data_IF_796655693543
#
_entry.id   IF_796655693543
#
_cell.length_a   1.000
_cell.length_b   1.000
_cell.length_c   1.000
_cell.angle_alpha   90.00
_cell.angle_beta   90.00
_cell.angle_gamma   90.00
#
_symmetry.space_group_name_H-M   'P 1'
#
loop_
_entity.id
_entity.type
_entity.pdbx_description
1 polymer ?
#
# COMPACT_ATOMS: atom_id res chain seq x y z
N UNK A 1 -14.21 -15.26 -23.06
CA UNK A 1 -15.08 -14.49 -22.35
C UNK A 1 -14.16 -13.29 -22.07
N UNK A 2 -14.73 -11.35 -22.37
CA UNK A 2 -13.51 -10.33 -21.91
C UNK A 2 -13.81 -10.04 -20.69
N UNK A 3 -12.95 -9.71 -19.63
CA UNK A 3 -12.55 -9.30 -18.62
C UNK A 3 -13.05 -8.09 -18.63
N UNK A 4 -14.31 -7.34 -18.40
CA UNK A 4 -14.53 -6.08 -17.83
C UNK A 4 -13.55 -5.07 -16.98
N UNK A 5 -12.97 -4.12 -17.27
CA UNK A 5 -12.05 -3.31 -16.71
C UNK A 5 -12.26 -3.33 -15.13
N UNK A 6 -11.61 -3.48 -14.38
CA UNK A 6 -12.06 -3.40 -12.67
C UNK A 6 -11.86 -1.80 -12.10
N UNK A 7 -12.17 -0.44 -13.05
CA UNK A 7 -12.19 0.42 -12.35
C UNK A 7 -13.64 0.79 -11.40
N UNK A 8 -14.52 0.57 -11.49
CA UNK A 8 -15.75 0.80 -10.46
C UNK A 8 -15.16 0.22 -8.73
N UNK A 9 -15.33 1.37 -7.98
CA UNK A 9 -15.48 0.98 -6.59
C UNK A 9 -17.16 1.14 -6.54
N UNK A 10 -17.55 0.32 -5.66
CA UNK A 10 -18.82 -0.28 -5.69
C UNK A 10 -19.27 1.27 -4.62
N UNK A 11 -19.93 2.27 -5.06
CA UNK A 11 -20.00 3.76 -4.08
C UNK A 11 -21.44 3.08 -2.93
N UNK A 12 -21.23 2.84 -2.18
CA UNK A 12 -22.88 2.93 -1.36
C UNK A 12 -24.68 3.83 -1.59
N UNK A 13 -25.13 3.33 -1.66
CA UNK A 13 -26.40 3.64 -1.87
C UNK A 13 -26.97 4.76 -1.40
N UNK A 14 -26.85 5.07 -0.24
CA UNK A 14 -26.74 6.11 0.44
C UNK A 14 -26.20 7.60 0.03
N UNK A 15 -26.53 8.47 -0.12
CA UNK A 15 -25.73 10.09 -0.23
C UNK A 15 -25.44 10.28 0.91
N UNK A 16 -24.28 10.02 1.50
CA UNK A 16 -23.68 10.37 2.09
C UNK A 16 -23.27 11.30 1.74
N UNK A 17 -23.34 13.04 2.38
CA UNK A 17 -22.00 14.29 1.98
C UNK A 17 -20.87 13.18 2.46
N UNK A 18 -20.32 13.90 1.26
CA UNK A 18 -18.64 13.37 1.37
C UNK A 18 -17.94 14.02 2.38
N UNK A 19 -17.84 13.24 3.57
CA UNK A 19 -16.66 14.02 4.94
C UNK A 19 -15.17 14.28 3.89
N UNK A 20 -15.08 15.65 3.93
CA UNK A 20 -14.01 15.94 2.90
C UNK A 20 -12.51 15.11 3.15
N UNK A 21 -12.76 14.21 1.64
CA UNK A 21 -11.38 13.20 1.23
C UNK A 21 -10.25 14.13 1.96
N UNK A 22 -9.38 13.57 2.46
CA UNK A 22 -7.95 13.86 2.88
C UNK A 22 -7.41 14.89 1.69
N UNK A 23 -6.74 16.15 1.70
CA UNK A 23 -6.75 16.84 0.89
C UNK A 23 -5.29 15.36 -0.24
N UNK A 24 -6.12 15.74 -1.47
CA UNK A 24 -5.48 14.64 -2.59
C UNK A 24 -4.31 15.57 -2.84
N UNK A 25 -2.94 15.09 -2.55
CA UNK A 25 -1.35 16.32 -2.78
C UNK A 25 -1.70 16.04 -4.23
N UNK A 26 -1.90 17.34 -4.96
CA UNK A 26 -1.70 17.54 -6.10
C UNK A 26 -0.09 17.65 -6.82
N UNK A 27 0.12 17.09 -7.54
CA UNK A 27 1.23 16.66 -7.88
C UNK A 27 2.32 17.83 -8.69
N UNK A 28 1.98 19.25 -8.28
CA UNK A 28 2.68 19.92 -8.80
C UNK A 28 4.03 20.69 -7.83
N UNK A 29 4.13 20.20 -6.54
CA UNK A 29 5.21 20.56 -5.95
C UNK A 29 6.56 18.95 -6.14
N UNK A 30 6.65 19.06 -7.53
CA UNK A 30 8.04 18.00 -7.85
C UNK A 30 9.08 18.81 -7.90
N UNK A 31 9.74 19.29 -6.63
CA UNK A 31 10.98 19.36 -6.75
C UNK A 31 11.98 18.64 -7.31
N UNK A 32 12.44 18.45 -8.39
CA UNK A 32 13.09 17.33 -9.35
C UNK A 32 14.75 17.61 -8.01
N UNK A 33 14.54 16.72 -7.44
CA UNK A 33 15.87 16.27 -6.67
C UNK A 33 16.90 15.47 -7.14
N UNK A 34 18.64 15.79 -7.84
CA UNK A 34 19.29 15.24 -8.27
C UNK A 34 19.23 13.60 -7.75
N UNK A 35 19.63 13.08 -8.64
CA UNK A 35 19.36 11.36 -8.88
C UNK A 35 20.68 10.84 -7.87
N UNK A 36 21.57 11.46 -7.38
CA UNK A 36 22.76 11.06 -6.23
C UNK A 36 23.04 11.10 -4.75
N UNK A 37 20.72 11.94 -5.04
CA UNK A 37 21.04 12.30 -3.18
C UNK A 37 19.49 11.30 -2.70
N UNK A 38 19.25 10.45 -4.28
CA UNK A 38 17.62 9.79 -3.66
C UNK A 38 17.83 8.46 -2.72
N UNK A 39 17.58 7.96 -1.83
CA UNK A 39 17.57 6.25 -1.35
C UNK A 39 17.09 5.70 -2.47
N UNK A 40 18.41 4.23 -2.35
CA UNK A 40 17.75 3.23 -3.05
C UNK A 40 16.48 2.32 -3.04
N UNK A 41 16.02 2.50 -3.96
CA UNK A 41 14.77 2.34 -4.01
C UNK A 41 14.38 1.06 -3.96
N UNK A 42 13.28 -0.13 -2.98
CA UNK A 42 13.90 -1.30 -3.36
C UNK A 42 12.98 -1.97 -4.08
N UNK A 43 13.28 -2.41 -5.26
CA UNK A 43 12.18 -2.83 -6.18
C UNK A 43 11.95 -4.07 -5.90
N UNK A 44 10.54 -3.62 -6.96
CA UNK A 44 9.83 -5.70 -6.55
C UNK A 44 10.11 -6.13 -8.02
N UNK A 45 10.69 -7.38 -7.90
CA UNK A 45 10.95 -8.28 -9.26
C UNK A 45 9.97 -8.31 -9.90
N UNK A 46 9.33 -8.74 -11.01
CA UNK A 46 8.57 -8.48 -11.98
C UNK A 46 7.10 -9.76 -11.61
N UNK A 47 7.90 -10.80 -10.81
CA UNK A 47 7.16 -11.49 -10.30
C UNK A 47 6.40 -11.25 -9.30
N UNK A 48 7.56 -10.72 -8.22
CA UNK A 48 6.65 -9.80 -6.92
C UNK A 48 5.87 -8.75 -7.91
N UNK A 49 5.89 -7.94 -8.57
CA UNK A 49 5.24 -6.99 -9.21
C UNK A 49 3.64 -7.50 -9.71
N UNK A 50 3.66 -8.38 -10.81
CA UNK A 50 2.22 -9.31 -10.81
C UNK A 50 1.57 -10.31 -10.04
N UNK A 51 2.64 -10.47 -8.57
CA UNK A 51 1.76 -10.72 -7.38
C UNK A 51 1.25 -9.69 -6.64
N UNK A 52 1.69 -8.61 -6.32
CA UNK A 52 1.24 -7.44 -5.94
C UNK A 52 -0.13 -6.95 -6.44
N UNK A 53 -0.01 -6.74 -7.69
CA UNK A 53 -1.07 -6.33 -8.72
C UNK A 53 -2.20 -7.65 -8.39
N UNK A 54 -2.43 -9.03 -8.47
CA UNK A 54 -3.49 -9.79 -8.18
C UNK A 54 -4.37 -9.35 -6.15
N UNK A 55 -2.88 -8.84 -5.64
CA UNK A 55 -2.81 -8.54 -4.22
C UNK A 55 -4.29 -7.34 -3.95
N UNK A 56 -3.44 -5.97 -4.85
CA UNK A 56 -4.01 -5.02 -4.89
C UNK A 56 -5.88 -5.37 -5.52
N UNK A 57 -6.02 -6.11 -6.88
CA UNK A 57 -6.98 -6.53 -6.82
C UNK A 57 -8.07 -7.36 -5.56
N UNK A 58 -7.44 -8.11 -5.08
CA UNK A 58 -8.02 -8.85 -3.37
C UNK A 58 -8.83 -7.61 -2.67
N UNK A 59 -7.95 -6.70 -2.65
CA UNK A 59 -7.76 -5.27 -1.75
C UNK A 59 -9.34 -4.60 -1.82
N UNK A 60 -9.01 -4.38 -3.35
CA UNK A 60 -10.41 -3.47 -4.27
C UNK A 60 -11.38 -4.56 -3.56
N UNK A 61 -11.39 -5.75 -3.93
CA UNK A 61 -12.69 -6.21 -4.02
C UNK A 61 -13.27 -6.59 -2.81
N UNK A 62 -11.83 -6.59 -1.25
CA UNK A 62 -12.80 -7.09 -0.18
C UNK A 62 -13.25 -5.77 0.63
N UNK A 63 -12.67 -4.72 -0.03
CA UNK A 63 -13.31 -3.40 0.17
C UNK A 63 -15.07 -3.05 -0.88
N UNK A 64 -15.25 -3.93 -1.68
CA UNK A 64 -16.76 -3.55 -2.92
C UNK A 64 -17.51 -4.61 -1.85
N UNK A 65 -17.18 -5.73 -1.08
CA UNK A 65 -17.47 -6.92 -0.47
C UNK A 65 -18.19 -6.34 0.76
N UNK A 66 -17.40 -5.42 1.21
CA UNK A 66 -17.64 -4.71 2.56
C UNK A 66 -18.70 -3.93 2.49
N UNK A 67 -18.52 -3.24 1.13
CA UNK A 67 -19.76 -2.49 0.96
C UNK A 67 -21.24 -3.03 0.63
N UNK A 68 -21.37 -3.65 -0.37
CA UNK A 68 -22.34 -4.47 -1.06
C UNK A 68 -23.01 -5.31 0.42
N UNK A 69 -22.37 -5.53 1.15
CA UNK A 69 -22.91 -6.27 2.46
C UNK A 69 -23.58 -5.35 3.19
N UNK A 70 -22.81 -4.06 3.86
CA UNK A 70 -23.69 -2.95 4.44
C UNK A 70 -24.65 -2.71 3.78
N UNK A 71 -24.98 -2.31 2.58
CA UNK A 71 -26.43 -2.18 1.28
C UNK A 71 -27.27 -3.30 1.50
N UNK A 72 -26.90 -4.70 1.27
CA UNK A 72 -27.81 -5.61 1.56
C UNK A 72 -28.51 -5.73 2.99
N UNK A 73 -28.06 -5.06 3.86
CA UNK A 73 -28.48 -4.99 5.58
C UNK A 73 -29.28 -3.60 5.56
N UNK A 74 -28.91 -2.55 5.00
CA UNK A 74 -29.85 -1.66 5.01
C UNK A 74 -30.99 -1.67 3.55
N UNK A 75 -30.90 -2.57 2.81
CA UNK A 75 -31.50 -2.60 1.77
C UNK A 75 -31.91 -4.10 1.04
N UNK A 76 -32.65 -4.99 1.17
CA UNK A 76 -32.82 -6.33 0.80
C UNK A 76 -33.24 -6.23 -0.69
N UNK A 77 -32.77 -6.26 -1.66
CA UNK A 77 -33.00 -7.14 -2.70
C UNK A 77 -32.32 -8.20 -3.19
N UNK A 78 -33.08 -8.89 -4.18
CA UNK A 78 -32.63 -10.62 -4.68
C UNK A 78 -31.47 -10.06 -5.39
N UNK A 79 -31.42 -8.92 -6.13
CA UNK A 79 -30.61 -8.29 -7.37
C UNK A 79 -29.15 -7.94 -7.04
N UNK A 80 -28.98 -7.35 -5.53
CA UNK A 80 -28.11 -6.65 -4.53
C UNK A 80 -26.95 -8.38 -3.85
N UNK A 81 -28.14 -9.42 -3.75
CA UNK A 81 -27.69 -10.19 -2.53
C UNK A 81 -26.92 -11.41 -3.69
N UNK A 82 -27.69 -11.87 -5.34
CA UNK A 82 -26.78 -11.93 -6.66
C UNK A 82 -25.54 -11.24 -6.70
N UNK A 83 -25.74 -9.87 -6.80
CA UNK A 83 -23.94 -9.15 -6.80
C UNK A 83 -23.31 -9.51 -5.82
N UNK A 84 -23.66 -9.66 -4.53
CA UNK A 84 -22.55 -10.19 -3.36
C UNK A 84 -21.89 -11.07 -3.73
N UNK A 85 -22.58 -12.28 -4.32
CA UNK A 85 -22.21 -13.96 -4.14
C UNK A 85 -21.18 -13.77 -5.47
N UNK A 86 -21.71 -13.02 -6.80
CA UNK A 86 -20.51 -12.95 -7.11
C UNK A 86 -19.20 -11.85 -7.45
N UNK A 87 -19.09 -11.07 -6.27
CA UNK A 87 -17.91 -10.61 -5.91
C UNK A 87 -17.57 -11.63 -4.67
N UNK A 88 -18.04 -12.55 -3.91
CA UNK A 88 -17.43 -13.44 -3.34
C UNK A 88 -16.83 -14.53 -3.93
N UNK A 89 -17.63 -15.04 -5.11
CA UNK A 89 -16.66 -16.25 -6.13
C UNK A 89 -15.68 -15.25 -6.91
N UNK A 90 -15.43 -14.30 -7.23
CA UNK A 90 -14.38 -13.37 -7.60
C UNK A 90 -13.22 -13.32 -6.75
N UNK A 91 -13.44 -13.46 -5.33
CA UNK A 91 -12.32 -13.03 -4.29
C UNK A 91 -11.53 -14.84 -4.50
N UNK A 92 -12.65 -15.84 -4.15
CA UNK A 92 -12.28 -16.76 -3.75
C UNK A 92 -11.12 -17.00 -5.30
N UNK A 93 -11.75 -16.74 -6.54
CA UNK A 93 -10.55 -17.30 -7.78
C UNK A 93 -9.89 -16.17 -7.28
N UNK A 94 -9.58 -15.19 -6.96
CA UNK A 94 -8.17 -14.56 -6.81
C UNK A 94 -7.24 -15.12 -5.83
N UNK A 95 -8.03 -15.38 -4.55
CA UNK A 95 -7.26 -16.17 -3.15
C UNK A 95 -6.31 -17.16 -3.93
N UNK A 96 -7.09 -18.34 -4.64
CA UNK A 96 -6.60 -19.08 -5.98
C UNK A 96 -5.48 -19.00 -6.64
N UNK A 97 -5.76 -18.08 -7.23
CA UNK A 97 -4.76 -17.65 -7.88
C UNK A 97 -3.48 -17.11 -7.17
N UNK A 98 -3.51 -16.16 -6.20
CA UNK A 98 -2.53 -16.23 -5.33
C UNK A 98 -1.62 -17.24 -4.67
N UNK A 99 -2.27 -17.77 -4.34
CA UNK A 99 -1.88 -19.20 -4.02
C UNK A 99 -1.30 -20.15 -5.10
N UNK A 100 -1.82 -20.16 -6.16
CA UNK A 100 -1.10 -20.80 -7.29
C UNK A 100 0.12 -20.39 -7.93
N UNK A 101 0.50 -19.00 -8.12
CA UNK A 101 1.01 -18.28 -8.09
C UNK A 101 2.71 -18.32 -6.81
N UNK A 102 2.41 -18.16 -5.84
CA UNK A 102 3.27 -18.70 -4.56
C UNK A 102 3.94 -19.90 -4.96
N UNK A 103 2.59 -21.39 -5.00
CA UNK A 103 3.64 -22.72 -5.17
C UNK A 103 4.10 -22.95 -6.79
N UNK A 104 3.57 -21.87 -7.40
CA UNK A 104 4.62 -21.94 -8.95
C UNK A 104 6.09 -21.61 -8.80
N UNK A 105 6.56 -20.42 -7.44
CA UNK A 105 7.59 -19.77 -7.51
C UNK A 105 8.06 -20.22 -6.02
N UNK A 106 7.78 -21.62 -5.88
CA UNK A 106 8.19 -22.25 -4.60
C UNK A 106 8.39 -21.61 -3.93
N UNK A 107 7.64 -20.39 -3.08
CA UNK A 107 7.50 -19.32 -2.32
C UNK A 107 6.51 -20.21 -1.36
N UNK A 108 7.23 -19.05 0.19
CA UNK A 108 5.67 -19.60 0.66
C UNK A 108 5.01 -18.03 0.43
N UNK A 109 3.70 -17.92 0.51
CA UNK A 109 2.62 -17.52 0.34
C UNK A 109 2.80 -16.01 1.57
N UNK A 110 2.71 -16.44 2.80
CA UNK A 110 3.34 -15.09 3.89
C UNK A 110 4.19 -14.54 3.47
N UNK A 111 5.78 -15.21 3.34
CA UNK A 111 6.82 -14.59 2.89
C UNK A 111 6.98 -13.97 1.82
N UNK A 112 6.19 -14.24 0.65
CA UNK A 112 6.16 -13.44 -0.85
C UNK A 112 5.10 -12.27 0.07
N UNK A 113 4.11 -12.27 0.98
CA UNK A 113 3.42 -10.84 1.10
C UNK A 113 4.55 -10.14 1.92
N UNK A 114 4.74 -10.29 2.81
CA UNK A 114 6.15 -10.35 4.26
C UNK A 114 6.46 -9.19 3.42
N UNK A 115 7.10 -10.09 1.89
CA UNK A 115 8.78 -9.01 1.24
C UNK A 115 8.33 -8.28 0.87
N UNK A 116 7.20 -8.13 -0.41
CA UNK A 116 6.58 -7.02 -1.03
C UNK A 116 6.12 -6.20 -0.39
N UNK A 117 5.39 -6.36 1.01
CA UNK A 117 5.00 -4.95 2.11
C UNK A 117 6.23 -4.54 2.40
N UNK A 118 7.16 -5.14 3.03
CA UNK A 118 8.27 -4.32 3.45
C UNK A 118 9.02 -3.48 2.42
N UNK A 119 9.04 -3.82 1.09
CA UNK A 119 9.56 -3.16 -0.03
C UNK A 119 9.08 -2.05 0.01
N UNK A 120 7.96 -1.76 0.04
CA UNK A 120 6.48 -1.18 -0.60
C UNK A 120 6.56 0.24 1.24
N UNK A 121 6.29 -0.33 2.08
CA UNK A 121 6.61 0.16 3.42
C UNK A 121 8.06 1.49 3.03
N UNK A 122 8.94 0.38 3.01
CA UNK A 122 10.01 1.26 3.12
C UNK A 122 10.48 2.36 1.64
N UNK A 123 9.86 2.01 0.90
CA UNK A 123 9.59 2.93 -0.65
C UNK A 123 8.86 4.36 -0.09
N UNK A 124 7.97 3.76 0.81
CA UNK A 124 6.99 4.89 0.80
C UNK A 124 7.76 5.99 2.29
N UNK A 125 8.07 5.85 3.06
CA UNK A 125 9.23 6.66 4.48
C UNK A 125 10.59 6.89 3.64
N UNK A 126 11.31 6.01 3.12
CA UNK A 126 12.92 6.63 2.46
C UNK A 126 13.20 8.04 1.91
N UNK A 127 11.85 8.27 1.29
CA UNK A 127 11.95 9.67 0.67
C UNK A 127 12.54 10.72 1.54
N UNK A 128 11.36 10.17 2.55
CA UNK A 128 11.18 11.47 3.58
C UNK A 128 12.00 11.60 4.55
N UNK A 129 12.81 10.87 4.76
CA UNK A 129 14.12 10.33 5.76
C UNK A 129 15.44 11.62 5.12
N UNK A 130 15.80 10.96 3.84
CA UNK A 130 16.65 11.91 2.34
C UNK A 130 16.14 13.29 2.80
N UNK A 131 14.97 13.79 2.15
CA UNK A 131 14.32 15.17 2.30
C UNK A 131 14.51 15.91 3.64
N UNK A 132 14.80 15.12 5.00
CA UNK A 132 15.13 15.77 6.04
C UNK A 132 16.30 16.42 5.56
N UNK A 133 16.55 17.79 6.09
CA UNK A 133 17.77 18.63 5.96
C UNK A 133 18.42 18.62 7.29
N UNK A 134 17.49 18.26 8.65
CA UNK A 134 18.09 18.41 10.17
C UNK A 134 17.94 17.44 11.06
N UNK A 135 18.88 17.30 11.86
CA UNK A 135 18.95 16.03 12.80
C UNK A 135 17.69 15.84 13.51
N UNK A 136 16.86 17.79 14.06
CA UNK A 136 15.55 16.79 14.91
C UNK A 136 14.21 16.84 13.80
N UNK A 137 14.57 16.86 12.39
CA UNK A 137 13.70 16.46 11.58
C UNK A 137 13.44 14.81 11.53
N UNK A 138 14.62 14.41 11.61
CA UNK A 138 15.17 12.79 10.99
C UNK A 138 14.34 12.35 12.43
N UNK A 139 14.81 12.96 13.71
CA UNK A 139 14.27 12.32 15.00
C UNK A 139 12.79 12.15 15.16
N UNK A 140 11.92 14.03 14.53
CA UNK A 140 10.58 13.58 14.39
C UNK A 140 10.21 12.19 13.77
N UNK A 141 11.05 12.02 12.59
CA UNK A 141 10.49 10.75 11.57
C UNK A 141 10.66 9.39 12.22
N UNK A 142 11.54 9.44 12.88
CA UNK A 142 12.17 8.35 13.99
C UNK A 142 10.86 7.52 14.54
N UNK A 143 10.48 8.84 15.49
CA UNK A 143 9.22 8.83 16.54
C UNK A 143 7.95 8.45 15.79
N UNK A 144 7.89 9.03 14.94
CA UNK A 144 7.16 8.47 13.90
C UNK A 144 6.90 7.47 13.44
N UNK A 145 8.16 6.88 12.74
CA UNK A 145 8.27 5.55 12.47
C UNK A 145 8.08 4.42 13.51
N UNK A 146 8.43 4.83 14.95
CA UNK A 146 8.05 3.78 15.71
C UNK A 146 6.70 3.76 16.66
N UNK A 147 5.61 4.30 16.03
CA UNK A 147 3.78 5.20 16.44
C UNK A 147 3.50 3.73 14.88
N UNK A 148 4.54 4.16 13.78
CA UNK A 148 3.49 2.97 13.19
C UNK A 148 3.60 1.63 13.47
N UNK A 149 2.77 1.10 13.23
CA UNK A 149 2.66 -0.50 13.19
C UNK A 149 3.09 -1.02 11.54
N UNK A 150 4.52 -1.04 11.65
CA UNK A 150 5.15 -1.61 10.67
C UNK A 150 5.59 -2.58 10.70
N UNK A 151 6.47 -3.69 9.84
CA UNK A 151 6.86 -5.36 9.73
C UNK A 151 8.30 -4.38 10.62
N UNK A 152 8.67 -5.40 11.46
CA UNK A 152 9.79 -5.40 12.33
C UNK A 152 11.20 -5.29 11.13
N UNK A 153 11.12 -5.67 10.13
CA UNK A 153 11.94 -5.33 9.08
C UNK A 153 12.11 -4.42 8.08
N UNK A 154 10.93 -3.48 8.41
CA UNK A 154 10.75 -2.29 7.54
C UNK A 154 11.28 -1.42 8.74
N UNK A 155 11.09 -1.13 10.10
CA UNK A 155 11.51 -0.92 10.83
C UNK A 155 13.45 -0.85 10.65
N UNK A 156 13.74 -1.72 11.06
CA UNK A 156 15.14 -2.30 11.13
C UNK A 156 15.86 -1.16 10.08
N UNK A 157 15.33 -1.38 8.94
CA UNK A 157 15.88 -0.85 7.52
C UNK A 157 15.77 0.76 7.43
N UNK A 158 15.00 1.28 8.21
CA UNK A 158 14.25 2.53 8.19
C UNK A 158 15.07 3.30 9.61
N UNK A 159 15.19 2.35 10.23
CA UNK A 159 16.46 3.38 11.94
C UNK A 159 17.94 3.18 11.13
N UNK A 160 18.00 2.19 10.38
CA UNK A 160 19.72 2.28 9.43
C UNK A 160 19.32 3.14 8.79
N UNK A 161 18.90 3.65 7.62
CA UNK A 161 18.67 4.36 7.09
C UNK A 161 18.87 5.77 7.78
N UNK A 162 18.47 6.01 8.46
CA UNK A 162 17.76 7.36 9.79
C UNK A 162 19.52 7.53 10.28
N UNK A 163 19.82 6.54 10.58
CA UNK A 163 21.51 6.70 11.45
C UNK A 163 22.47 6.97 10.39
N UNK A 164 22.32 6.44 9.25
CA UNK A 164 23.06 6.73 8.32
C UNK A 164 23.07 8.23 7.73
N UNK A 165 21.81 8.57 7.77
CA UNK A 165 21.36 9.91 7.10
C UNK A 165 21.83 11.17 8.42
N UNK A 166 21.77 10.82 9.61
CA UNK A 166 22.19 12.26 10.19
C UNK A 166 23.66 11.85 10.89
N UNK A 167 24.67 11.04 10.23
CA UNK A 167 26.07 10.91 10.27
C UNK A 167 26.23 11.89 8.81
N UNK A 168 25.53 11.93 7.79
CA UNK A 168 25.71 12.13 6.97
C UNK A 168 25.79 13.53 6.97
N UNK A 169 24.49 14.27 7.68
CA UNK A 169 24.36 15.51 8.07
C UNK A 169 25.29 16.36 8.81
N UNK A 170 26.27 17.27 8.13
CA UNK A 170 27.09 17.90 9.20
C UNK A 170 26.31 19.01 9.74
N UNK A 171 26.82 19.65 10.90
CA UNK A 171 26.51 20.14 11.67
C UNK A 171 26.22 21.67 11.17
N UNK A 172 25.35 22.02 10.41
CA UNK A 172 24.96 23.27 10.15
C UNK A 172 24.64 24.27 11.53
N UNK A 173 25.88 24.42 11.84
CA UNK A 173 25.90 25.88 13.43
C UNK A 173 25.87 26.67 12.47
N UNK A 174 24.64 26.85 13.04
CA UNK A 174 23.56 28.83 12.50
C UNK A 174 24.60 29.81 13.81
#
# INVERSE_FOLDING_TARGET
MKISPLNNIILPRRRYQYRQAAPSFQSSDTVEFSSSVLPKKLELTEFEAKYNDVMIQVKRLDSNIYVQKNNLKDYYSAHDKYDYQELLKQRQNLRARLRNMAKKSNNNQFDLEYNITVKKEYNRFAPKIYKAGTKPELRGIEKLINEYALYPKTKELLLTLIGQRIKTLKFKIG
#
